data_IF_146863698045
#
_entry.id   IF_146863698045
#
_cell.length_a   1.000
_cell.length_b   1.000
_cell.length_c   1.000
_cell.angle_alpha   90.00
_cell.angle_beta   90.00
_cell.angle_gamma   90.00
#
_symmetry.space_group_name_H-M   'P 1'
#
loop_
_entity.id
_entity.type
_entity.pdbx_description
1 polymer ?
#
# COMPACT_ATOMS: atom_id res chain seq x y z
N UNK A 1 11.63 2.24 -4.44
CA UNK A 1 11.77 1.22 -5.52
C UNK A 1 10.39 1.03 -5.40
N UNK A 2 9.44 0.35 -4.83
CA UNK A 2 7.90 0.45 -5.46
C UNK A 2 7.29 1.56 -6.10
N UNK A 3 7.51 2.99 -5.37
CA UNK A 3 7.07 4.46 -6.00
C UNK A 3 7.48 4.67 -7.36
N UNK A 4 8.65 4.14 -8.09
CA UNK A 4 8.76 4.39 -9.26
C UNK A 4 7.96 2.92 -10.57
N UNK A 5 7.87 1.89 -9.79
CA UNK A 5 7.18 0.35 -10.62
C UNK A 5 5.42 1.29 -10.91
N UNK A 6 5.36 1.73 -9.14
CA UNK A 6 3.68 2.17 -9.73
C UNK A 6 3.28 3.11 -10.39
N UNK A 7 4.33 4.22 -11.09
CA UNK A 7 4.57 4.87 -12.24
C UNK A 7 4.20 5.10 -13.48
N UNK A 8 4.93 3.42 -13.61
CA UNK A 8 4.70 3.11 -14.90
C UNK A 8 3.11 2.05 -15.07
N UNK A 9 2.57 1.40 -14.18
CA UNK A 9 1.38 1.11 -14.41
C UNK A 9 0.07 1.52 -14.99
N UNK A 10 -0.28 2.60 -14.58
CA UNK A 10 -1.50 3.30 -15.00
C UNK A 10 -0.98 4.13 -16.35
N UNK A 11 0.24 4.74 -16.66
CA UNK A 11 0.90 4.70 -18.18
C UNK A 11 1.09 4.19 -19.15
N UNK A 12 1.67 2.81 -18.59
CA UNK A 12 1.53 1.61 -19.29
C UNK A 12 0.24 0.86 -20.18
N UNK A 13 -0.83 0.95 -18.84
CA UNK A 13 -2.37 0.67 -20.05
C UNK A 13 -2.66 2.06 -20.81
N UNK A 14 -2.45 3.47 -19.99
CA UNK A 14 -2.83 4.43 -20.93
C UNK A 14 -2.60 4.54 -22.18
N UNK A 15 -1.20 3.78 -22.33
CA UNK A 15 -0.53 3.90 -23.75
C UNK A 15 -0.97 2.73 -24.33
N UNK A 16 -0.76 1.55 -24.04
CA UNK A 16 -1.79 0.27 -24.98
C UNK A 16 -3.61 0.65 -25.33
N UNK A 17 -4.03 1.86 -24.53
CA UNK A 17 -5.25 2.20 -24.73
C UNK A 17 -5.24 3.52 -25.84
N UNK A 18 -4.31 4.16 -25.71
CA UNK A 18 -4.35 5.02 -26.65
C UNK A 18 -3.83 4.20 -28.21
N UNK A 19 -2.72 3.38 -28.06
CA UNK A 19 -2.32 2.34 -29.17
C UNK A 19 -3.59 1.50 -29.71
N UNK A 20 -4.89 0.97 -28.92
CA UNK A 20 -5.85 0.76 -29.07
C UNK A 20 -7.26 1.85 -29.79
N UNK A 21 -7.22 2.77 -29.27
CA UNK A 21 -7.84 3.95 -29.57
C UNK A 21 -7.64 4.27 -31.15
N UNK A 22 -6.04 4.32 -31.45
CA UNK A 22 -5.42 4.67 -32.79
C UNK A 22 -5.91 4.11 -34.02
N UNK A 23 -6.40 2.91 -33.51
CA UNK A 23 -6.97 1.63 -34.32
C UNK A 23 -6.41 0.90 -35.03
N UNK A 24 -4.81 0.29 -34.02
CA UNK A 24 -3.86 -0.63 -34.15
C UNK A 24 -4.91 -1.55 -33.09
N UNK A 25 -4.24 -3.14 -34.09
CA UNK A 25 -5.29 -4.09 -33.90
C UNK A 25 -4.58 -4.56 -32.22
N UNK A 26 -4.81 -5.28 -30.95
CA UNK A 26 -4.40 -5.75 -29.79
C UNK A 26 -3.66 -6.26 -29.64
N UNK A 27 -3.23 -7.60 -30.54
CA UNK A 27 -1.63 -8.10 -30.64
C UNK A 27 -0.42 -6.98 -31.17
N UNK A 28 -0.81 -6.26 -31.74
CA UNK A 28 0.49 -5.32 -32.16
C UNK A 28 0.89 -4.25 -30.92
N UNK A 29 -0.73 -4.13 -30.76
CA UNK A 29 -1.00 -2.74 -29.46
C UNK A 29 -0.21 -3.43 -28.35
N UNK A 30 0.25 -4.43 -27.87
CA UNK A 30 0.33 -5.47 -27.19
C UNK A 30 2.02 -5.55 -27.25
N UNK A 31 2.12 -6.14 -28.46
CA UNK A 31 3.33 -5.87 -28.78
C UNK A 31 4.86 -4.80 -28.40
N UNK A 32 3.93 -3.47 -28.65
CA UNK A 32 4.49 -2.70 -28.82
C UNK A 32 4.81 -2.30 -27.33
N UNK A 33 4.10 -2.61 -26.37
CA UNK A 33 3.89 -1.95 -25.05
C UNK A 33 4.43 -3.37 -24.19
N UNK A 34 4.66 -4.57 -25.06
CA UNK A 34 5.19 -5.33 -23.78
C UNK A 34 6.49 -5.35 -22.76
N UNK A 35 7.33 -4.67 -22.81
CA UNK A 35 8.48 -4.37 -21.99
C UNK A 35 7.78 -3.19 -21.11
N UNK A 36 6.77 -2.73 -21.14
CA UNK A 36 5.95 -1.75 -20.51
C UNK A 36 5.12 -2.83 -19.46
N UNK A 37 4.38 -2.95 -19.88
CA UNK A 37 3.78 -4.30 -19.22
C UNK A 37 4.14 -5.84 -18.53
N UNK A 38 4.93 -6.04 -19.06
CA UNK A 38 5.88 -7.10 -18.29
C UNK A 38 6.59 -6.45 -17.19
N UNK A 39 6.69 -5.24 -17.06
CA UNK A 39 7.31 -4.99 -15.62
C UNK A 39 6.27 -4.11 -14.81
N UNK A 40 4.88 -4.63 -15.17
CA UNK A 40 3.58 -4.21 -13.84
C UNK A 40 3.78 -4.85 -12.73
N UNK A 41 3.66 -3.90 -11.29
CA UNK A 41 3.44 -4.45 -10.52
C UNK A 41 2.65 -6.20 -10.24
N UNK A 42 3.29 -6.76 -10.05
CA UNK A 42 2.35 -8.40 -9.78
C UNK A 42 0.96 -8.63 -9.77
N UNK A 43 0.22 -7.30 -8.84
CA UNK A 43 -1.14 -6.97 -8.77
C UNK A 43 -1.91 -6.63 -9.70
N UNK A 44 -1.18 -5.01 -10.23
CA UNK A 44 -1.58 -4.64 -11.28
C UNK A 44 -1.61 -5.58 -12.56
N UNK A 45 -0.71 -6.59 -12.92
CA UNK A 45 -0.06 -6.90 -13.70
C UNK A 45 -1.38 -8.33 -13.73
N UNK A 46 -2.16 -9.07 -12.31
CA UNK A 46 -2.82 -9.75 -12.26
C UNK A 46 -4.15 -8.84 -12.85
N UNK A 47 -4.51 -7.98 -12.61
CA UNK A 47 -5.83 -7.38 -12.66
C UNK A 47 -6.20 -7.01 -14.64
N UNK A 48 -4.66 -6.46 -15.35
CA UNK A 48 -4.96 -6.31 -16.45
C UNK A 48 -5.23 -7.65 -16.87
N UNK A 49 -4.33 -8.34 -16.89
CA UNK A 49 -4.17 -9.67 -17.64
C UNK A 49 -6.08 -10.44 -17.49
N UNK A 50 -6.54 -10.13 -16.59
CA UNK A 50 -7.74 -10.51 -16.07
C UNK A 50 -8.58 -9.43 -17.26
N UNK A 51 -8.53 -8.21 -17.23
CA UNK A 51 -8.90 -7.48 -17.90
C UNK A 51 -8.92 -7.58 -19.40
N UNK A 52 -8.21 -7.85 -19.79
CA UNK A 52 -7.67 -7.60 -21.18
C UNK A 52 -7.84 -9.96 -21.46
N UNK A 53 -7.78 -10.37 -21.02
CA UNK A 53 -7.96 -12.05 -21.16
C UNK A 53 -9.64 -12.30 -21.53
N UNK A 54 -10.41 -11.47 -20.31
CA UNK A 54 -11.78 -11.48 -20.49
C UNK A 54 -12.44 -10.42 -21.56
N UNK A 55 -11.83 -9.34 -21.57
CA UNK A 55 -12.32 -8.62 -22.99
C UNK A 55 -11.77 -9.59 -24.38
N UNK A 56 -10.58 -9.69 -24.65
CA UNK A 56 -10.37 -10.62 -25.88
C UNK A 56 -11.14 -11.57 -26.19
N UNK A 57 -11.71 -12.35 -24.57
CA UNK A 57 -12.39 -13.85 -24.99
C UNK A 57 -14.09 -13.79 -25.42
N UNK A 58 -14.32 -12.60 -24.56
CA UNK A 58 -15.61 -12.08 -24.93
C UNK A 58 -16.04 -11.19 -26.01
N UNK A 59 -15.30 -10.64 -26.90
CA UNK A 59 -15.54 -9.51 -27.58
C UNK A 59 -15.58 -8.29 -27.11
N UNK A 60 -15.67 -7.82 -26.15
CA UNK A 60 -16.15 -7.14 -25.43
C UNK A 60 -15.52 -5.80 -25.48
N UNK A 61 -16.20 -4.63 -25.15
CA UNK A 61 -15.06 -3.18 -25.66
C UNK A 61 -13.85 -3.18 -24.58
N UNK A 62 -12.77 -3.42 -24.78
CA UNK A 62 -11.88 -4.04 -24.18
C UNK A 62 -10.95 -2.29 -24.15
N UNK A 63 -11.48 -1.18 -25.01
CA UNK A 63 -10.57 0.37 -24.80
C UNK A 63 -11.13 0.63 -23.17
N UNK A 64 -12.59 0.77 -23.35
CA UNK A 64 -13.38 1.31 -22.17
C UNK A 64 -12.64 0.56 -20.70
N UNK A 65 -12.83 -0.74 -21.09
CA UNK A 65 -12.19 -1.41 -19.84
C UNK A 65 -10.24 -1.63 -19.36
N UNK A 66 -9.86 -1.01 -20.06
CA UNK A 66 -8.56 -0.46 -20.01
C UNK A 66 -8.65 0.97 -19.62
N UNK A 67 -9.09 1.63 -20.33
CA UNK A 67 -9.15 3.09 -19.64
C UNK A 67 -10.09 3.00 -17.90
N UNK A 68 -10.64 2.30 -17.70
CA UNK A 68 -11.35 2.02 -16.75
C UNK A 68 -9.70 1.38 -15.56
N UNK A 69 -9.76 0.74 -16.11
CA UNK A 69 -8.47 0.05 -15.12
C UNK A 69 -7.19 1.22 -14.92
N UNK A 70 -6.65 2.18 -15.68
CA UNK A 70 -5.86 2.72 -15.95
C UNK A 70 -6.26 3.57 -14.81
N UNK A 71 -7.62 4.24 -14.64
CA UNK A 71 -8.23 4.99 -13.67
C UNK A 71 -7.99 4.38 -12.19
N UNK A 72 -8.45 3.24 -11.73
CA UNK A 72 -8.05 2.52 -10.98
C UNK A 72 -6.69 2.33 -10.43
N UNK A 73 -5.64 2.42 -11.68
CA UNK A 73 -3.91 1.95 -10.88
C UNK A 73 -3.44 3.66 -10.34
N UNK A 74 -4.50 4.72 -11.38
CA UNK A 74 -3.87 6.17 -11.11
C UNK A 74 -4.63 6.56 -9.55
N UNK A 75 -5.99 5.53 -8.88
CA UNK A 75 -6.15 6.24 -7.78
C UNK A 75 -5.31 5.21 -6.48
N UNK A 76 -5.46 4.09 -6.81
CA UNK A 76 -4.77 3.15 -6.17
C UNK A 76 -3.43 3.92 -5.67
N UNK A 77 -2.47 4.50 -6.70
CA UNK A 77 -1.10 5.34 -6.80
C UNK A 77 -1.43 6.50 -5.55
N UNK A 78 -2.74 7.32 -6.15
CA UNK A 78 -2.99 8.50 -4.96
C UNK A 78 -2.94 7.87 -3.36
N UNK A 79 -3.66 7.28 -3.29
CA UNK A 79 -4.06 6.76 -1.99
C UNK A 79 -2.66 5.85 -1.34
N UNK A 80 -1.55 5.67 -2.21
CA UNK A 80 -0.48 5.31 -1.57
C UNK A 80 0.42 6.44 -1.08
N UNK A 81 0.43 7.43 -1.64
CA UNK A 81 1.40 8.49 -1.53
C UNK A 81 0.69 9.08 -0.67
N UNK A 82 -1.10 9.27 -0.24
CA UNK A 82 -1.45 9.97 0.91
C UNK A 82 -1.05 9.01 2.15
N UNK A 83 -1.04 7.77 2.46
CA UNK A 83 -0.54 6.97 3.11
C UNK A 83 0.91 7.57 3.51
N UNK A 84 2.00 7.36 2.73
CA UNK A 84 3.55 8.23 3.21
C UNK A 84 3.06 9.49 3.65
N UNK A 85 2.59 10.66 2.96
CA UNK A 85 2.49 11.82 3.30
C UNK A 85 1.97 12.24 4.83
N UNK A 86 0.80 10.99 5.21
CA UNK A 86 0.53 11.04 6.42
C UNK A 86 1.28 10.90 7.35
N UNK A 87 2.30 9.89 6.85
CA UNK A 87 3.11 9.56 7.94
C UNK A 87 4.50 9.95 7.91
N UNK A 88 4.56 11.48 7.00
CA UNK A 88 6.34 11.85 7.18
C UNK A 88 6.50 12.47 8.14
N UNK A 89 5.38 13.19 8.49
CA UNK A 89 5.57 14.11 9.69
C UNK A 89 5.96 13.17 11.29
N UNK A 90 5.44 12.25 11.91
CA UNK A 90 5.74 11.37 12.82
C UNK A 90 6.83 11.05 12.86
N UNK A 91 7.37 10.44 11.22
CA UNK A 91 8.72 9.80 10.76
C UNK A 91 9.62 11.10 10.72
N UNK A 92 9.67 12.01 10.82
CA UNK A 92 11.12 12.87 10.54
C UNK A 92 11.21 13.22 11.85
N UNK A 93 10.35 13.77 13.00
CA UNK A 93 10.50 14.14 14.41
C UNK A 93 11.24 12.81 15.25
N UNK A 94 10.84 11.61 14.74
CA UNK A 94 11.51 10.45 14.78
C UNK A 94 13.04 9.97 15.27
N UNK A 95 12.98 10.45 13.57
CA UNK A 95 14.28 10.46 12.98
C UNK A 95 15.27 11.46 14.04
N UNK A 96 14.81 12.70 14.46
CA UNK A 96 15.52 14.11 15.03
C UNK A 96 15.92 13.10 16.50
N UNK A 97 15.01 12.58 17.29
CA UNK A 97 15.13 12.13 18.11
C UNK A 97 15.87 10.87 18.78
N UNK A 98 15.88 9.91 17.40
CA UNK A 98 16.91 8.98 17.57
C UNK A 98 18.06 8.75 17.34
N UNK A 99 18.88 10.40 16.84
CA UNK A 99 19.85 10.66 16.78
C UNK A 99 20.42 11.54 17.81
N UNK A 100 19.45 11.87 18.71
CA UNK A 100 19.81 12.55 19.77
C UNK A 100 20.97 11.75 20.92
N UNK A 101 20.97 10.22 21.25
CA UNK A 101 21.69 10.02 22.07
C UNK A 101 23.30 10.03 21.52
N UNK A 102 23.41 10.24 20.46
CA UNK A 102 24.67 9.90 19.54
C UNK A 102 25.06 11.65 19.55
N UNK A 103 24.41 12.30 19.68
CA UNK A 103 24.97 14.05 19.58
C UNK A 103 25.08 14.35 21.45
N UNK A 104 24.24 13.05 22.18
CA UNK A 104 24.43 13.39 23.84
C UNK A 104 25.70 12.87 24.08
N UNK A 105 26.19 11.94 23.52
CA UNK A 105 27.36 11.29 23.74
C UNK A 105 28.77 11.43 22.94
N UNK A 106 28.43 12.30 22.09
CA UNK A 106 29.89 13.27 21.37
C UNK A 106 29.69 14.15 22.18
N UNK A 107 28.82 15.20 22.39
CA UNK A 107 28.93 16.48 23.50
C UNK A 107 29.45 15.68 25.07
N UNK A 108 28.74 14.79 25.52
CA UNK A 108 29.70 14.20 26.89
C UNK A 108 31.58 14.08 26.34
N UNK A 109 31.77 13.46 25.19
CA UNK A 109 33.21 13.51 25.12
C UNK A 109 33.68 14.24 24.97
N UNK A 110 32.87 15.47 24.20
CA UNK A 110 34.01 16.93 24.41
C UNK A 110 33.93 17.35 25.48
N UNK A 111 32.75 17.39 26.32
CA UNK A 111 33.35 18.17 27.90
C UNK A 111 33.78 17.39 28.72
N UNK A 112 34.56 16.07 28.22
CA UNK A 112 35.65 15.34 28.92
C UNK A 112 35.31 14.21 30.03
N UNK A 113 33.82 13.88 29.75
CA UNK A 113 33.29 13.44 30.53
C UNK A 113 33.54 11.59 29.99
N UNK A 114 34.23 11.32 28.61
CA UNK A 114 34.64 10.41 28.30
C UNK A 114 33.57 8.96 28.70
N UNK A 115 32.16 8.76 28.10
CA UNK A 115 31.38 8.05 27.99
C UNK A 115 31.74 6.91 27.16
N UNK A 116 33.04 7.03 26.05
CA UNK A 116 33.52 6.10 25.25
C UNK A 116 34.10 5.11 26.00
N UNK A 117 35.04 5.40 27.13
CA UNK A 117 35.68 4.60 27.96
C UNK A 117 34.52 3.87 29.12
N UNK A 118 33.48 4.29 29.02
CA UNK A 118 32.47 3.65 30.00
C UNK A 118 32.23 2.57 29.32
N UNK A 119 31.60 2.92 28.40
CA UNK A 119 30.95 1.71 27.33
C UNK A 119 31.65 0.59 27.06
N UNK A 120 33.48 0.65 26.67
CA UNK A 120 34.33 -0.20 26.52
C UNK A 120 34.97 -1.06 27.78
N UNK A 121 35.15 -0.11 28.74
CA UNK A 121 35.89 -1.13 29.61
C UNK A 121 34.83 -1.06 31.11
N UNK A 122 33.49 -0.77 31.13
CA UNK A 122 32.64 -1.21 32.47
C UNK A 122 31.54 -2.13 31.52
N UNK A 123 31.43 -3.15 32.22
CA UNK A 123 30.51 -4.36 32.12
C UNK A 123 28.59 -3.60 32.34
N UNK A 124 28.52 -3.04 33.34
CA UNK A 124 27.74 -1.97 33.09
C UNK A 124 27.52 -1.19 32.30
N UNK A 125 28.37 -0.52 31.50
CA UNK A 125 27.79 0.73 30.41
C UNK A 125 27.72 -0.62 29.10
N UNK A 126 28.46 -1.27 29.01
CA UNK A 126 28.03 -2.56 27.56
C UNK A 126 26.62 -3.01 27.88
N UNK A 127 26.25 -3.10 28.69
CA UNK A 127 24.99 -4.11 28.92
C UNK A 127 23.82 -3.11 28.76
N UNK A 128 24.43 -1.74 29.29
CA UNK A 128 22.95 -0.20 29.37
C UNK A 128 23.00 -0.24 27.35
N UNK A 129 24.31 -0.28 26.81
CA UNK A 129 24.03 0.28 25.66
C UNK A 129 23.38 -0.59 25.13
N UNK A 130 23.78 -1.81 24.84
CA UNK A 130 23.59 -3.29 24.45
C UNK A 130 21.62 -3.49 24.49
N UNK A 131 21.46 -3.23 25.40
CA UNK A 131 19.79 -3.13 26.14
C UNK A 131 19.14 -1.51 25.19
N UNK A 132 19.62 -0.54 24.99
CA UNK A 132 19.23 0.45 24.46
C UNK A 132 18.95 0.20 23.21
N UNK A 133 20.72 -0.07 22.78
CA UNK A 133 20.30 -0.68 21.08
C UNK A 133 19.34 -1.71 20.50
N UNK A 134 18.60 -2.53 21.56
CA UNK A 134 17.58 -3.80 21.98
C UNK A 134 16.27 -3.11 21.71
N UNK A 135 16.19 -2.11 22.88
CA UNK A 135 14.99 -0.99 22.43
C UNK A 135 14.86 -0.46 21.08
N UNK A 136 15.55 0.12 20.87
CA UNK A 136 15.87 0.71 19.69
C UNK A 136 15.41 0.00 18.00
N UNK A 137 15.87 -1.47 17.74
CA UNK A 137 15.74 -2.00 17.20
C UNK A 137 14.28 -2.79 17.43
N UNK A 138 13.79 -2.78 18.56
CA UNK A 138 11.95 -3.54 18.50
C UNK A 138 11.47 -2.38 18.18
N UNK A 139 11.91 -1.36 18.94
CA UNK A 139 10.70 -0.03 18.04
C UNK A 139 11.11 0.20 16.83
N UNK A 140 12.03 0.43 15.99
CA UNK A 140 11.63 0.24 14.64
C UNK A 140 11.17 -0.89 14.31
N UNK A 141 11.35 -2.15 14.47
CA UNK A 141 10.17 -3.40 13.98
C UNK A 141 8.95 -3.38 14.39
N UNK A 142 8.53 -2.73 15.36
CA UNK A 142 7.24 -1.91 15.59
C UNK A 142 6.70 -1.23 14.56
N UNK A 143 7.46 -0.18 14.75
CA UNK A 143 6.58 0.62 13.81
C UNK A 143 6.67 0.06 12.47
N UNK A 144 7.66 -0.28 11.57
CA UNK A 144 7.58 -1.08 10.65
C UNK A 144 6.69 -2.35 10.24
N UNK A 145 6.40 -2.99 11.15
CA UNK A 145 5.14 -3.48 11.24
C UNK A 145 3.61 -3.40 11.06
N UNK A 146 3.67 -2.05 12.14
CA UNK A 146 2.21 -1.23 12.32
C UNK A 146 2.33 -0.17 10.59
N UNK A 147 3.26 0.32 9.60
CA UNK A 147 3.55 0.54 8.20
C UNK A 147 3.05 -0.77 7.61
N UNK A 148 3.47 -1.51 7.89
CA UNK A 148 3.19 -2.75 6.76
C UNK A 148 1.65 -3.61 6.50
N UNK A 149 1.19 -3.39 7.84
CA UNK A 149 0.02 -3.83 8.28
C UNK A 149 -1.32 -2.48 7.32
N UNK A 150 -0.68 -1.47 7.47
CA UNK A 150 -1.50 0.25 7.06
C UNK A 150 -1.60 0.45 5.74
N UNK A 151 -0.13 -0.29 4.86
CA UNK A 151 -0.03 -0.46 3.18
C UNK A 151 -1.34 -0.84 2.79
N UNK A 152 -2.77 -0.65 2.16
CA UNK A 152 -3.46 -1.46 1.52
C UNK A 152 -3.23 -2.29 0.84
N UNK A 153 -4.06 -3.89 0.84
CA UNK A 153 -4.09 -4.63 -0.24
C UNK A 153 -4.29 -4.14 -1.30
N UNK A 154 -3.71 -4.32 -2.84
CA UNK A 154 -3.25 -3.91 -3.93
C UNK A 154 -4.67 -4.31 -4.70
N UNK A 155 -5.48 -4.99 -4.06
CA UNK A 155 -6.98 -5.44 -4.77
C UNK A 155 -7.78 -4.41 -4.79
N UNK A 156 -8.38 -4.32 -5.88
CA UNK A 156 -9.71 -3.36 -6.53
C UNK A 156 -10.59 -3.90 -5.80
N UNK A 157 -11.67 -3.39 -4.98
CA UNK A 157 -12.99 -3.96 -4.58
C UNK A 157 -13.82 -3.99 -5.36
N UNK A 158 -13.49 -2.96 -6.54
CA UNK A 158 -14.47 -3.04 -8.00
C UNK A 158 -14.42 -3.78 -8.96
N UNK A 159 -13.13 -4.48 -8.90
CA UNK A 159 -12.61 -5.55 -10.35
C UNK A 159 -13.76 -6.71 -10.92
N UNK A 160 -13.78 -7.04 -9.71
CA UNK A 160 -15.28 -8.33 -10.10
C UNK A 160 -16.31 -7.52 -10.74
N UNK A 161 -16.96 -6.51 -10.19
CA UNK A 161 -18.22 -6.06 -10.89
C UNK A 161 -17.53 -5.28 -12.53
N UNK A 162 -16.61 -5.37 -12.45
CA UNK A 162 -16.02 -4.56 -14.28
C UNK A 162 -16.10 -5.57 -14.83
N UNK A 163 -15.50 -6.93 -14.24
CA UNK A 163 -15.30 -8.17 -15.13
C UNK A 163 -17.32 -8.58 -15.77
N UNK A 164 -18.03 -8.60 -14.49
CA UNK A 164 -19.31 -8.99 -14.93
C UNK A 164 -20.18 -7.43 -16.04
N UNK A 165 -19.22 -6.04 -15.81
CA UNK A 165 -19.68 -5.55 -16.77
C UNK A 165 -19.13 -5.40 -17.97
N UNK A 166 -18.02 -5.85 -18.15
CA UNK A 166 -17.10 -6.13 -19.69
C UNK A 166 -17.84 -7.16 -20.24
N UNK A 167 -18.62 -8.67 -19.56
CA UNK A 167 -19.63 -9.25 -19.91
C UNK A 167 -20.82 -9.03 -20.57
N UNK A 168 -21.89 -8.25 -19.88
CA UNK A 168 -22.58 -7.26 -20.36
C UNK A 168 -22.37 -6.59 -21.31
N UNK A 169 -21.34 -5.91 -21.72
CA UNK A 169 -20.97 -4.85 -22.91
C UNK A 169 -20.63 -5.67 -24.15
N UNK A 170 -20.20 -7.04 -24.14
CA UNK A 170 -20.04 -8.12 -24.70
C UNK A 170 -21.62 -8.96 -25.30
N UNK A 171 -22.49 -8.19 -24.82
CA UNK A 171 -23.98 -8.59 -25.07
C UNK A 171 -24.28 -10.02 -24.55
N UNK A 172 -23.16 -10.66 -23.15
CA UNK A 172 -23.58 -11.66 -22.89
C UNK A 172 -25.19 -11.30 -21.94
N UNK A 173 -26.04 -11.75 -21.32
CA UNK A 173 -27.37 -12.01 -20.18
C UNK A 173 -26.31 -12.08 -18.94
N UNK A 174 -26.90 -11.51 -18.02
CA UNK A 174 -26.40 -11.03 -16.77
C UNK A 174 -25.94 -12.00 -15.99
N UNK A 175 -26.59 -13.48 -16.23
CA UNK A 175 -26.34 -14.65 -15.62
C UNK A 175 -25.07 -15.34 -15.78
N UNK A 176 -24.96 -15.30 -17.49
CA UNK A 176 -23.96 -15.70 -17.93
C UNK A 176 -22.38 -14.78 -17.88
N UNK A 177 -22.65 -13.46 -18.14
CA UNK A 177 -21.47 -12.67 -17.50
C UNK A 177 -21.38 -12.38 -16.11
N UNK A 178 -21.69 -13.23 -15.10
CA UNK A 178 -21.69 -13.34 -13.80
C UNK A 178 -20.83 -14.82 -13.79
N UNK A 179 -21.36 -15.70 -14.58
CA UNK A 179 -20.43 -17.04 -14.37
C UNK A 179 -19.12 -16.58 -14.89
N UNK A 180 -18.71 -16.26 -16.14
CA UNK A 180 -17.97 -16.12 -16.59
C UNK A 180 -16.34 -14.81 -15.88
N UNK A 181 -17.18 -14.05 -15.34
CA UNK A 181 -16.69 -13.52 -14.73
C UNK A 181 -16.43 -14.01 -13.77
N UNK A 182 -16.92 -14.65 -12.55
CA UNK A 182 -16.56 -15.33 -11.61
C UNK A 182 -15.36 -16.77 -11.60
N UNK A 183 -15.82 -16.82 -13.08
CA UNK A 183 -14.18 -17.92 -13.27
C UNK A 183 -13.22 -17.45 -13.87
N UNK A 184 -13.03 -16.60 -14.29
CA UNK A 184 -12.13 -15.52 -14.92
C UNK A 184 -11.37 -15.16 -14.14
N UNK A 185 -12.02 -14.37 -12.75
CA UNK A 185 -11.84 -13.72 -11.56
C UNK A 185 -10.87 -14.78 -10.53
N UNK A 186 -11.76 -16.22 -10.24
CA UNK A 186 -11.14 -16.77 -9.39
C UNK A 186 -9.78 -17.49 -10.30
N UNK A 187 -9.53 -17.77 -10.94
CA UNK A 187 -8.30 -18.21 -11.80
C UNK A 187 -6.98 -17.15 -11.88
N UNK A 188 -7.55 -15.51 -12.30
CA UNK A 188 -6.60 -14.70 -11.90
C UNK A 188 -6.20 -14.60 -10.51
N UNK A 189 -6.84 -14.79 -8.84
CA UNK A 189 -6.53 -14.40 -8.11
C UNK A 189 -6.55 -15.46 -6.86
N UNK A 190 -6.61 -16.76 -7.42
CA UNK A 190 -6.65 -18.01 -7.16
C UNK A 190 -7.51 -18.08 -5.66
N UNK A 191 -8.59 -17.35 -5.67
CA UNK A 191 -9.53 -17.00 -4.34
C UNK A 191 -11.12 -16.36 -5.23
N UNK A 192 -11.85 -16.64 -5.25
CA UNK A 192 -13.24 -16.19 -5.05
C UNK A 192 -13.76 -14.87 -5.10
N UNK A 193 -14.56 -14.38 -5.84
CA UNK A 193 -15.11 -12.72 -5.62
C UNK A 193 -15.48 -12.85 -4.15
N UNK A 194 -15.45 -11.80 -3.64
CA UNK A 194 -15.79 -11.76 -2.35
C UNK A 194 -17.26 -11.37 -2.35
N UNK A 195 -18.03 -12.44 -1.02
CA UNK A 195 -19.26 -12.04 -0.68
C UNK A 195 -20.38 -10.85 -1.26
N UNK A 196 -19.66 -9.87 -0.59
CA UNK A 196 -20.28 -8.58 -0.56
C UNK A 196 -20.34 -8.29 -2.31
N UNK A 197 -18.98 -8.62 -3.45
CA UNK A 197 -19.38 -8.43 -4.63
C UNK A 197 -20.56 -8.93 -5.35
N UNK A 198 -21.17 -10.19 -4.88
CA UNK A 198 -22.90 -10.93 -5.32
C UNK A 198 -23.55 -10.02 -4.77
N UNK A 199 -23.61 -9.61 -3.82
CA UNK A 199 -24.52 -8.54 -2.79
C UNK A 199 -24.78 -7.33 -3.69
N UNK A 200 -23.93 -6.74 -4.26
CA UNK A 200 -23.73 -5.46 -4.97
C UNK A 200 -24.54 -5.48 -5.89
N UNK A 201 -24.11 -6.54 -6.87
CA UNK A 201 -24.75 -7.36 -8.20
C UNK A 201 -25.80 -7.79 -7.96
N UNK A 202 -26.35 -8.39 -7.21
CA UNK A 202 -27.86 -8.57 -7.28
C UNK A 202 -28.41 -7.44 -6.66
N UNK A 203 -28.41 -6.11 -5.82
CA UNK A 203 -28.53 -5.39 -5.88
C UNK A 203 -28.90 -4.13 -7.08
N UNK A 204 -27.88 -4.56 -7.61
CA UNK A 204 -27.62 -3.40 -9.05
C UNK A 204 -29.01 -3.96 -9.79
N UNK A 205 -28.84 -5.63 -10.39
CA UNK A 205 -30.12 -6.38 -10.77
C UNK A 205 -31.37 -6.17 -10.52
N UNK A 206 -31.23 -6.24 -9.11
CA UNK A 206 -33.35 -5.88 -8.84
C UNK A 206 -33.19 -4.35 -8.73
N UNK A 207 -32.53 -3.40 -8.75
CA UNK A 207 -32.66 -1.97 -8.95
C UNK A 207 -33.02 -1.83 -10.18
N UNK A 208 -32.22 -2.35 -11.21
CA UNK A 208 -32.65 -2.64 -12.62
C UNK A 208 -34.12 -3.02 -13.10
N UNK A 209 -34.04 -4.23 -12.30
CA UNK A 209 -35.55 -4.65 -12.41
C UNK A 209 -36.59 -4.10 -12.04
N UNK A 210 -36.76 -3.22 -11.26
CA UNK A 210 -37.53 -2.63 -10.89
C UNK A 210 -37.74 -1.14 -11.44
N UNK A 211 -36.43 -0.35 -12.00
CA UNK A 211 -36.73 0.97 -12.31
C UNK A 211 -36.88 1.12 -13.36
N UNK A 212 -36.43 -0.39 -14.55
CA UNK A 212 -36.12 -0.13 -15.72
C UNK A 212 -34.78 0.40 -15.85
N UNK A 213 -33.88 1.15 -15.64
CA UNK A 213 -32.54 1.52 -15.78
C UNK A 213 -31.24 0.33 -16.51
N UNK A 214 -30.70 1.18 -16.84
CA UNK A 214 -29.71 -0.10 -17.98
C UNK A 214 -28.65 -0.60 -16.56
N UNK A 215 -28.56 -2.05 -16.05
CA UNK A 215 -28.17 -2.47 -15.35
C UNK A 215 -26.44 -2.36 -15.45
N UNK A 216 -25.99 -1.88 -16.67
CA UNK A 216 -24.40 -1.19 -16.82
C UNK A 216 -24.09 0.00 -16.61
N UNK A 217 -25.04 0.81 -16.02
CA UNK A 217 -24.92 1.92 -15.19
C UNK A 217 -24.62 1.96 -13.74
N UNK A 218 -25.74 1.25 -13.76
CA UNK A 218 -25.96 0.54 -12.33
C UNK A 218 -24.61 -0.05 -11.27
N UNK A 219 -23.81 -0.75 -12.06
CA UNK A 219 -22.73 -1.72 -11.91
C UNK A 219 -21.51 -0.63 -12.10
N UNK A 220 -21.79 0.47 -12.73
CA UNK A 220 -20.43 1.29 -12.68
C UNK A 220 -20.81 2.11 -11.86
N UNK A 221 -21.59 2.70 -11.38
CA UNK A 221 -21.69 3.54 -10.17
C UNK A 221 -21.54 2.57 -8.90
N UNK A 222 -21.75 1.23 -8.95
CA UNK A 222 -21.85 0.09 -7.22
C UNK A 222 -20.40 0.21 -7.17
N UNK A 223 -19.47 -0.24 -8.49
CA UNK A 223 -18.14 -0.28 -8.50
C UNK A 223 -17.34 0.94 -8.51
N UNK A 224 -17.75 2.11 -8.66
CA UNK A 224 -17.30 3.33 -7.89
C UNK A 224 -17.38 3.71 -6.60
N UNK A 225 -18.55 3.26 -6.06
CA UNK A 225 -19.32 3.34 -4.94
C UNK A 225 -18.11 1.95 -3.79
N UNK A 226 -17.99 1.23 -4.05
CA UNK A 226 -17.26 0.26 -3.38
C UNK A 226 -16.14 0.89 -3.49
N UNK A 227 -15.22 1.01 -4.76
CA UNK A 227 -13.77 2.04 -4.20
C UNK A 227 -13.57 3.12 -3.33
N UNK A 228 -14.69 3.96 -3.24
CA UNK A 228 -14.90 5.11 -2.69
C UNK A 228 -14.90 4.71 -1.10
N UNK A 229 -16.04 3.44 -0.54
CA UNK A 229 -16.23 2.97 0.68
C UNK A 229 -14.90 2.65 1.18
N UNK A 230 -14.32 1.56 0.28
CA UNK A 230 -13.33 1.00 0.60
C UNK A 230 -11.86 1.83 0.82
N UNK A 231 -11.89 3.61 -0.35
CA UNK A 231 -11.24 4.30 0.24
C UNK A 231 -11.18 5.20 1.74
N UNK A 232 -12.48 5.33 1.99
CA UNK A 232 -12.63 5.90 3.26
C UNK A 232 -12.58 4.87 4.50
N UNK A 233 -12.41 3.93 3.80
CA UNK A 233 -12.33 2.70 5.41
C UNK A 233 -10.98 2.58 5.69
N UNK A 234 -9.98 2.73 4.51
CA UNK A 234 -8.17 2.86 4.47
C UNK A 234 -8.31 4.31 4.87
N UNK A 235 -8.49 5.33 4.61
CA UNK A 235 -8.36 6.27 5.37
C UNK A 235 -8.07 7.04 6.26
N UNK A 236 -9.07 6.25 7.43
CA UNK A 236 -9.60 6.32 8.41
C UNK A 236 -8.53 5.72 9.50
N UNK A 237 -8.28 4.19 8.66
CA UNK A 237 -7.71 3.44 9.55
C UNK A 237 -5.96 4.04 8.79
N UNK A 238 -5.06 5.15 8.26
CA UNK A 238 -4.37 5.67 8.24
C UNK A 238 -4.38 7.02 8.74
N UNK A 239 -5.08 7.56 9.42
CA UNK A 239 -5.37 8.41 10.29
C UNK A 239 -5.44 8.27 11.83
N UNK A 240 -5.83 7.18 12.06
CA UNK A 240 -5.49 6.68 13.40
C UNK A 240 -3.86 5.68 13.19
N UNK A 241 -3.55 5.46 12.51
CA UNK A 241 -2.33 4.80 12.67
C UNK A 241 -1.06 5.93 12.75
N UNK A 242 -1.19 7.38 12.71
CA UNK A 242 -0.64 8.20 12.50
C UNK A 242 -0.33 8.51 14.08
N UNK A 243 -1.04 8.40 15.09
CA UNK A 243 -1.31 8.66 16.34
C UNK A 243 -0.68 7.31 17.05
N UNK A 244 -1.04 6.15 16.45
CA UNK A 244 -0.59 4.99 17.24
C UNK A 244 0.86 4.40 16.86
N UNK A 245 1.48 5.13 16.05
CA UNK A 245 3.50 4.89 15.48
C UNK A 245 3.40 5.52 16.74
N UNK A 246 3.26 7.12 17.64
CA UNK A 246 3.86 7.69 18.50
C UNK A 246 4.34 6.85 19.67
N UNK A 247 3.53 5.95 19.90
CA UNK A 247 3.12 4.59 21.06
C UNK A 247 4.66 4.28 20.67
N UNK A 248 5.10 3.15 20.30
CA UNK A 248 6.13 2.37 19.88
C UNK A 248 7.55 2.97 20.06
N UNK A 249 7.10 4.42 19.30
CA UNK A 249 8.41 5.44 19.39
C UNK A 249 8.66 6.25 20.70
N UNK A 250 7.46 6.51 21.31
CA UNK A 250 8.25 7.20 22.84
C UNK A 250 8.29 6.30 23.84
N UNK A 251 7.59 4.96 23.56
CA UNK A 251 8.28 4.12 24.69
C UNK A 251 9.32 3.09 24.48
N UNK A 252 9.83 2.78 23.43
CA UNK A 252 11.34 2.47 22.99
C UNK A 252 12.30 3.50 22.93
N UNK A 253 11.87 4.49 22.52
CA UNK A 253 13.05 5.62 22.45
C UNK A 253 13.36 6.20 23.76
N UNK A 254 12.54 6.67 24.78
CA UNK A 254 13.12 7.51 25.67
C UNK A 254 13.39 6.49 26.74
N UNK A 255 13.32 5.08 27.12
CA UNK A 255 14.04 3.91 27.71
C UNK A 255 15.38 4.02 26.91
N UNK A 256 15.43 3.86 25.76
CA UNK A 256 16.39 3.69 24.70
C UNK A 256 17.78 4.75 25.13
N UNK A 257 17.11 6.09 25.22
CA UNK A 257 18.17 7.20 25.40
C UNK A 257 18.37 6.96 26.73
N UNK A 258 17.91 7.20 27.81
CA UNK A 258 18.26 7.14 28.75
C UNK A 258 19.48 5.96 29.21
N UNK A 259 19.43 4.67 29.04
CA UNK A 259 19.96 3.62 28.52
C UNK A 259 21.28 3.66 27.48
N UNK A 260 21.17 4.80 26.44
CA UNK A 260 22.79 4.82 25.57
C UNK A 260 23.40 6.19 25.91
N UNK A 261 22.75 7.02 26.55
CA UNK A 261 23.56 8.42 26.85
C UNK A 261 23.36 8.52 28.47
N UNK A 262 22.70 8.72 28.98
CA UNK A 262 22.50 9.19 30.31
C UNK A 262 23.46 7.98 31.38
N UNK A 263 22.94 6.33 30.92
CA UNK A 263 23.68 5.60 32.19
C UNK A 263 25.39 5.44 31.89
N UNK A 264 25.70 5.89 30.75
CA UNK A 264 27.40 5.64 30.15
C UNK A 264 28.10 6.97 30.87
N UNK A 265 27.32 8.15 30.67
CA UNK A 265 27.84 9.39 31.59
C UNK A 265 27.66 9.43 32.92
N UNK A 266 26.58 8.81 33.86
CA UNK A 266 26.53 8.38 34.81
C UNK A 266 27.65 7.93 35.58
N UNK A 267 27.56 6.40 34.89
CA UNK A 267 28.96 5.41 35.07
C UNK A 267 30.34 5.74 34.95
N UNK A 268 30.44 6.91 33.86
CA UNK A 268 32.14 7.47 33.24
C UNK A 268 32.22 8.35 34.98
N UNK A 269 31.19 9.30 35.56
CA UNK A 269 31.68 10.18 36.18
C UNK A 269 31.50 9.47 37.72
N UNK A 270 31.11 8.32 37.89
CA UNK A 270 31.13 7.97 38.83
C UNK A 270 32.57 6.98 39.13
N UNK A 271 32.90 6.73 37.79
CA UNK A 271 34.82 5.82 38.03
C UNK A 271 35.44 6.88 37.86
N UNK A 272 35.27 7.94 37.22
CA UNK A 272 36.15 8.50 37.40
C UNK A 272 36.62 9.94 38.97
N UNK A 273 35.50 9.86 39.69
CA UNK A 273 35.63 10.49 41.19
C UNK A 273 35.28 12.16 41.41
N UNK A 274 34.63 12.43 40.04
CA UNK A 274 34.26 13.97 40.12
C UNK A 274 32.74 14.13 40.38
N UNK A 275 32.78 13.53 41.90
CA UNK A 275 31.79 14.18 42.54
C UNK A 275 32.14 14.56 44.05
#
# INVERSE_FOLDING_TARGET
MLESENRNSANAVRRISALLGAGLPPHQALEIVDDEISKLAAADKKQFDLVWGLSAKLGGPILLALNRIADVFDRQRRNQREVQLAFAGPQSTAKLVMWLPVLALLLGQAVGMNPMGAIFHSLLGALSVSLGLGLMVAGRQWTRRLLARAVPEARDPGAYLDCVLIGLQAGLPLSAAQSEATEQFTVAFDEPPEERNFERLDNAAELSRTTGAAVGEILIAEADAFREQHRYEVATRISKLGIQLMIPLGVAVLPAFILLSIVPIAISLLSNGQL
#
